data_IF_716100087298
#
_entry.id   IF_716100087298
#
_cell.length_a   1.000
_cell.length_b   1.000
_cell.length_c   1.000
_cell.angle_alpha   90.00
_cell.angle_beta   90.00
_cell.angle_gamma   90.00
#
_symmetry.space_group_name_H-M   'P 1'
#
loop_
_entity.id
_entity.type
_entity.pdbx_description
1 polymer ?
#
# COMPACT_ATOMS: atom_id res chain seq x y z
N UNK A 1 8.89 7.71 -7.18
CA UNK A 1 7.74 6.55 -8.03
C UNK A 1 7.37 7.15 -9.72
N UNK A 2 7.92 8.62 -9.97
CA UNK A 2 7.11 9.45 -10.41
C UNK A 2 8.07 9.38 -12.28
N UNK A 3 8.54 7.90 -12.53
CA UNK A 3 9.14 7.87 -14.06
C UNK A 3 9.20 6.41 -14.56
N UNK A 4 8.46 5.67 -13.87
CA UNK A 4 8.89 4.00 -13.74
C UNK A 4 7.44 3.59 -15.01
N UNK A 5 8.18 3.64 -16.23
CA UNK A 5 7.26 2.77 -17.26
C UNK A 5 7.10 1.46 -16.43
N UNK A 6 5.51 1.53 -15.80
CA UNK A 6 5.35 0.12 -15.52
C UNK A 6 4.73 -1.15 -16.90
N UNK A 7 5.95 -2.06 -17.39
CA UNK A 7 5.54 -3.12 -18.42
C UNK A 7 5.03 -3.56 -18.14
N UNK A 8 4.88 -4.52 -16.96
CA UNK A 8 3.84 -5.37 -16.45
C UNK A 8 2.88 -4.89 -15.15
N UNK A 9 2.25 -5.70 -15.10
CA UNK A 9 1.18 -5.26 -14.30
C UNK A 9 2.12 -6.55 -12.80
N UNK A 10 2.52 -5.36 -11.95
CA UNK A 10 3.50 -5.92 -10.63
C UNK A 10 2.83 -6.09 -9.59
N UNK A 11 2.69 -7.04 -8.73
CA UNK A 11 2.13 -7.36 -7.69
C UNK A 11 3.34 -6.06 -6.59
N UNK A 12 2.66 -5.49 -5.73
CA UNK A 12 3.67 -4.57 -4.84
C UNK A 12 4.38 -5.72 -4.00
N UNK A 13 5.69 -5.66 -4.09
CA UNK A 13 6.77 -5.95 -2.69
C UNK A 13 6.71 -5.43 -1.66
N UNK A 14 6.73 -6.08 -0.87
CA UNK A 14 6.56 -5.32 0.87
C UNK A 14 7.25 -3.93 1.37
N UNK A 15 6.75 -3.37 1.10
CA UNK A 15 7.52 -1.60 1.12
C UNK A 15 6.75 -0.91 2.19
N UNK A 16 7.53 0.48 2.34
CA UNK A 16 6.91 1.37 3.04
C UNK A 16 7.05 2.74 2.13
N UNK A 17 6.16 3.88 2.86
CA UNK A 17 6.40 5.15 1.95
C UNK A 17 6.87 5.91 3.00
N UNK A 18 7.93 6.33 2.86
CA UNK A 18 8.91 6.41 3.57
C UNK A 18 9.74 7.74 2.90
N UNK A 19 9.49 8.40 1.60
CA UNK A 19 10.12 9.51 1.17
C UNK A 19 9.55 10.71 1.79
N UNK A 20 11.20 11.45 1.92
CA UNK A 20 11.08 12.79 2.67
C UNK A 20 9.77 13.76 2.33
N UNK A 21 9.51 13.87 1.24
CA UNK A 21 9.00 14.69 0.25
C UNK A 21 7.06 14.43 1.16
N UNK A 22 6.77 12.93 1.28
CA UNK A 22 5.63 13.21 2.36
C UNK A 22 5.49 13.52 3.71
N UNK A 23 7.22 14.21 4.18
CA UNK A 23 6.86 14.46 5.75
C UNK A 23 7.23 12.92 6.56
N UNK A 24 7.20 12.99 7.94
CA UNK A 24 7.84 12.07 8.68
C UNK A 24 6.64 11.15 9.15
N UNK A 25 5.54 11.78 8.56
CA UNK A 25 4.31 10.54 9.60
C UNK A 25 2.84 11.02 8.32
N UNK A 26 3.46 10.39 7.39
CA UNK A 26 2.69 10.71 5.96
C UNK A 26 1.47 9.62 6.10
N UNK A 27 0.15 10.88 6.29
CA UNK A 27 -1.39 10.05 6.18
C UNK A 27 -1.74 9.41 4.37
N UNK A 28 -2.26 8.88 4.67
CA UNK A 28 -2.40 8.36 3.43
C UNK A 28 -3.44 7.52 2.61
N UNK A 29 -4.62 7.53 1.75
CA UNK A 29 -5.93 7.50 1.87
C UNK A 29 -5.69 6.65 0.16
N UNK A 30 -6.29 5.50 0.46
CA UNK A 30 -5.72 3.94 -0.68
C UNK A 30 -7.47 3.85 -0.94
N UNK A 31 -8.21 4.62 -1.64
CA UNK A 31 -9.89 3.61 -2.29
C UNK A 31 -9.13 2.15 -3.33
N UNK A 32 -10.10 1.42 -2.82
CA UNK A 32 -10.11 0.52 -4.15
C UNK A 32 -11.21 -0.06 -4.65
N UNK A 33 -10.93 -0.42 -5.93
CA UNK A 33 -11.95 -0.93 -6.81
C UNK A 33 -11.70 -1.71 -7.50
N UNK A 34 -13.14 -2.46 -7.66
CA UNK A 34 -13.15 -3.63 -8.27
C UNK A 34 -12.34 -5.16 -7.58
N UNK A 35 -11.96 -6.09 -8.06
CA UNK A 35 -12.02 -7.36 -7.45
C UNK A 35 -10.92 -7.34 -5.90
N UNK A 36 -11.53 -7.57 -5.06
CA UNK A 36 -11.02 -7.57 -3.74
C UNK A 36 -9.67 -8.25 -3.14
N UNK A 37 -9.11 -7.53 -3.07
CA UNK A 37 -7.47 -7.87 -2.37
C UNK A 37 -6.99 -8.00 -1.12
N UNK A 38 -6.50 -8.89 -0.81
CA UNK A 38 -5.76 -8.73 0.20
C UNK A 38 -4.51 -7.56 0.68
N UNK A 39 -4.55 -6.49 1.75
CA UNK A 39 -4.02 -5.47 2.02
C UNK A 39 -3.04 -6.59 3.14
N UNK A 40 -1.76 -7.03 3.11
CA UNK A 40 -1.05 -7.53 4.26
C UNK A 40 0.32 -6.27 4.72
N UNK A 41 -0.32 -6.78 6.40
CA UNK A 41 1.50 -5.90 7.21
C UNK A 41 2.08 -6.64 7.79
N UNK A 42 3.13 -6.33 8.00
CA UNK A 42 4.24 -7.04 8.69
C UNK A 42 4.97 -6.01 9.34
N UNK A 43 5.38 -6.31 10.74
CA UNK A 43 6.76 -5.50 11.45
C UNK A 43 7.94 -5.53 10.64
N UNK A 44 8.59 -4.40 9.85
CA UNK A 44 10.00 -4.15 9.49
C UNK A 44 11.09 -5.49 9.72
N UNK A 45 10.98 -5.31 11.45
CA UNK A 45 12.00 -5.97 12.12
C UNK A 45 11.39 -7.17 13.13
N UNK A 46 10.49 -7.46 12.74
CA UNK A 46 9.73 -8.84 13.20
C UNK A 46 8.50 -9.46 12.37
N UNK A 47 9.12 -10.18 11.76
CA UNK A 47 8.15 -11.10 10.16
C UNK A 47 7.06 -11.94 10.83
N UNK A 48 7.12 -11.90 12.33
CA UNK A 48 5.89 -13.30 12.53
C UNK A 48 4.53 -12.35 12.81
N UNK A 49 5.17 -11.07 13.50
CA UNK A 49 3.83 -9.85 13.28
C UNK A 49 3.01 -9.48 12.10
N UNK A 50 2.10 -10.22 11.77
CA UNK A 50 0.99 -10.36 10.70
C UNK A 50 -0.30 -9.81 10.74
N UNK A 51 -0.82 -8.69 9.74
CA UNK A 51 -1.87 -8.47 9.79
C UNK A 51 -2.16 -8.32 7.95
N UNK A 52 -3.73 -9.10 8.12
CA UNK A 52 -4.17 -9.23 6.62
C UNK A 52 -5.59 -8.32 6.76
N UNK A 53 -6.06 -6.94 5.51
CA UNK A 53 -7.18 -6.65 5.63
C UNK A 53 -8.02 -6.36 4.49
N UNK A 54 -8.65 -7.47 3.93
CA UNK A 54 -9.70 -7.53 2.49
C UNK A 54 -9.64 -5.77 2.59
N UNK A 55 -10.02 -5.47 1.08
CA UNK A 55 -10.38 -4.29 0.25
C UNK A 55 -11.12 -5.12 -0.76
N UNK A 56 -12.52 -4.37 -0.40
CA UNK A 56 -13.39 -4.66 -1.77
C UNK A 56 -13.68 -3.67 -1.88
N UNK A 57 -14.27 -3.72 -3.41
CA UNK A 57 -14.91 -2.34 -4.07
C UNK A 57 -15.63 -1.50 -2.99
N UNK A 58 -15.23 -0.38 -3.46
CA UNK A 58 -15.06 0.93 -3.10
C UNK A 58 -14.93 1.02 -1.12
N UNK A 59 -13.88 -0.01 -0.50
CA UNK A 59 -13.41 0.37 0.42
C UNK A 59 -12.01 1.39 0.28
N UNK A 60 -12.21 2.42 1.37
CA UNK A 60 -11.15 2.99 1.41
C UNK A 60 -10.27 2.48 3.01
N UNK A 61 -8.84 2.31 2.33
CA UNK A 61 -7.71 1.91 3.55
C UNK A 61 -7.19 3.26 4.11
N UNK A 62 -7.27 3.93 5.25
CA UNK A 62 -6.34 4.81 5.79
C UNK A 62 -5.07 4.53 6.62
N UNK A 63 -3.68 4.97 5.91
CA UNK A 63 -2.63 4.20 6.56
C UNK A 63 -2.04 5.73 7.00
N UNK A 64 -1.85 5.67 8.77
CA UNK A 64 -2.02 7.10 9.67
C UNK A 64 -0.92 6.60 10.45
N UNK A 65 -0.18 7.51 11.40
CA UNK A 65 0.36 7.65 12.81
C UNK A 65 1.74 6.95 12.39
N UNK A 66 2.26 5.76 13.14
CA UNK A 66 3.56 5.11 13.13
C UNK A 66 3.92 3.89 11.68
N UNK A 67 2.52 3.73 11.72
CA UNK A 67 2.17 2.59 10.78
C UNK A 67 3.59 2.31 9.71
N UNK A 68 4.04 3.65 9.05
CA UNK A 68 5.12 3.41 7.63
C UNK A 68 6.76 3.37 8.55
N UNK A 69 5.99 4.03 9.98
CA UNK A 69 7.59 3.50 11.02
C UNK A 69 8.32 2.46 10.92
N UNK A 70 6.95 1.40 11.31
CA UNK A 70 7.17 -0.12 11.78
C UNK A 70 6.86 -0.93 11.02
N UNK A 71 5.88 -0.56 10.25
CA UNK A 71 5.43 -1.63 9.24
C UNK A 71 5.70 -2.12 7.99
N UNK A 72 5.43 -3.07 7.23
CA UNK A 72 5.71 -2.79 5.92
C UNK A 72 4.71 -3.54 5.53
N UNK A 73 3.97 -3.25 4.20
CA UNK A 73 2.75 -3.63 3.30
C UNK A 73 2.85 -4.25 1.97
N UNK A 74 1.93 -4.74 1.72
CA UNK A 74 2.20 -5.19 0.46
C UNK A 74 0.59 -5.89 -0.23
N UNK A 75 0.34 -6.11 -1.60
CA UNK A 75 -1.00 -7.01 -2.04
C UNK A 75 -0.68 -8.26 -1.65
N UNK A 76 -1.34 -9.34 -0.77
CA UNK A 76 -1.28 -10.39 -1.09
C UNK A 76 -1.29 -11.02 -2.50
N UNK A 77 -0.37 -11.88 -2.88
CA UNK A 77 -0.43 -12.93 -3.79
C UNK A 77 -1.52 -13.87 -3.72
N UNK A 78 -2.16 -14.16 -4.47
CA UNK A 78 -3.52 -15.25 -4.84
C UNK A 78 -2.70 -16.02 -5.74
N UNK A 79 -3.30 -17.23 -5.80
CA UNK A 79 -3.07 -18.89 -6.10
C UNK A 79 -3.89 -18.95 -7.04
N UNK A 80 -5.30 -18.40 -7.25
CA UNK A 80 -6.26 -18.67 -8.14
C UNK A 80 -6.22 -17.27 -9.28
N UNK A 81 -7.17 -17.65 -9.80
CA UNK A 81 -7.21 -16.94 -10.39
C UNK A 81 -8.08 -15.41 -10.49
N UNK A 82 -7.68 -13.98 -10.25
CA UNK A 82 -8.41 -13.11 -9.89
C UNK A 82 -8.74 -11.60 -11.03
N UNK A 83 -9.57 -11.35 -11.21
CA UNK A 83 -10.40 -10.28 -12.08
C UNK A 83 -9.40 -8.90 -11.24
N UNK A 84 -9.29 -7.99 -12.52
CA UNK A 84 -9.21 -6.52 -12.17
C UNK A 84 -9.39 -5.99 -10.87
N UNK A 85 -8.24 -5.11 -10.53
CA UNK A 85 -8.53 -4.04 -9.23
C UNK A 85 -7.95 -2.82 -9.61
N UNK A 86 -8.47 -1.50 -9.42
CA UNK A 86 -7.66 -0.18 -9.62
C UNK A 86 -7.50 0.32 -8.04
N UNK A 87 -6.17 0.57 -7.76
CA UNK A 87 -6.03 0.82 -6.21
C UNK A 87 -5.82 2.56 -6.32
N UNK A 88 -6.11 3.75 -6.04
CA UNK A 88 -5.58 5.20 -5.57
C UNK A 88 -4.64 5.04 -4.40
N UNK A 89 -3.53 6.05 -4.73
CA UNK A 89 -3.09 6.33 -3.40
C UNK A 89 -2.82 7.45 -3.23
N UNK A 90 -3.75 8.40 -2.34
CA UNK A 90 -3.78 9.53 -2.20
C UNK A 90 -2.55 10.21 -1.14
N UNK A 91 -1.20 10.79 -1.43
CA UNK A 91 -0.80 11.43 -0.15
C UNK A 91 -0.24 12.75 -0.21
N UNK A 92 -0.37 13.59 0.83
CA UNK A 92 -0.12 14.77 0.64
C UNK A 92 1.81 14.83 0.66
N UNK A 93 2.01 15.85 -0.02
CA UNK A 93 3.32 16.19 -0.40
C UNK A 93 3.31 17.75 0.39
N UNK A 94 4.41 17.72 0.99
CA UNK A 94 5.30 18.41 2.02
C UNK A 94 6.36 19.31 1.47
N UNK A 95 7.24 18.93 0.78
CA UNK A 95 8.32 19.32 0.17
C UNK A 95 7.90 19.65 -1.17
N UNK A 96 7.47 20.38 -2.12
CA UNK A 96 8.24 20.69 -3.25
C UNK A 96 9.28 21.67 -3.44
N UNK A 97 9.85 20.41 -4.05
CA UNK A 97 11.41 20.64 -4.73
C UNK A 97 11.00 21.56 -6.24
#
# INVERSE_FOLDING_TARGET
MYEKKVLTPRLTAWYRDKERRYGDRPVIASPSLGQTRKSDFRKFNHHQSRHSIPLPHGSLLMIKGDLQEHWKHCIAKSASQMKERINLTFRLVTELG
#
